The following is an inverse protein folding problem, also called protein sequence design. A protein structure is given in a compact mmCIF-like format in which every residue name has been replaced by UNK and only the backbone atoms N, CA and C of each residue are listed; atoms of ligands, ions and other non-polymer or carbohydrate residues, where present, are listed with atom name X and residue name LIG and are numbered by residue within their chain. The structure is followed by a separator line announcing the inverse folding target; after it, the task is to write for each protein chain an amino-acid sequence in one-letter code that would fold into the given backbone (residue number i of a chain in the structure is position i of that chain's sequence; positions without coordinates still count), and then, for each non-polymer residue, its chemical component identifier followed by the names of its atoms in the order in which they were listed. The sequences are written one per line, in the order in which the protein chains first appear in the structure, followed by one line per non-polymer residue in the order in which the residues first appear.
data_IF_720617949522
#
_entry.id   IF_720617949522
#
_cell.length_a   1.000
_cell.length_b   1.000
_cell.length_c   1.000
_cell.angle_alpha   90.00
_cell.angle_beta   90.00
_cell.angle_gamma   90.00
#
_symmetry.space_group_name_H-M   'P 1'
#
loop_
_entity.id
_entity.type
_entity.pdbx_description
1 polymer ?
#
# COMPACT_ATOMS: atom_id res chain seq x y z
N UNK A 1 -66.29 10.41 3.28
CA UNK A 1 -65.08 10.29 2.73
C UNK A 1 -64.19 10.92 3.77
N UNK A 2 -62.93 10.47 4.36
CA UNK A 2 -61.92 10.44 5.19
C UNK A 2 -61.16 10.22 4.03
N UNK A 3 -59.93 11.48 4.03
CA UNK A 3 -58.87 12.14 3.68
C UNK A 3 -57.92 13.00 4.65
N UNK A 4 -56.95 13.03 5.24
CA UNK A 4 -55.99 12.46 5.75
C UNK A 4 -54.76 13.65 5.31
N UNK A 5 -54.28 14.18 5.95
CA UNK A 5 -52.85 14.73 5.53
C UNK A 5 -51.91 13.45 6.05
N UNK A 6 -51.17 13.52 4.59
CA UNK A 6 -49.68 12.61 4.39
C UNK A 6 -48.89 13.72 4.34
N UNK A 7 -47.55 13.56 5.29
CA UNK A 7 -46.08 14.19 5.50
C UNK A 7 -45.74 13.49 4.95
N UNK A 8 -44.43 14.05 3.95
CA UNK A 8 -43.52 12.94 3.02
C UNK A 8 -42.31 13.84 3.46
N UNK A 9 -41.67 12.54 4.30
CA UNK A 9 -39.97 12.73 4.70
C UNK A 9 -39.70 12.28 2.82
N UNK A 10 -38.68 12.88 2.72
CA UNK A 10 -37.60 11.85 2.02
C UNK A 10 -36.66 11.39 2.37
N UNK A 11 -36.41 9.97 2.37
CA UNK A 11 -34.85 9.34 2.74
C UNK A 11 -35.20 8.49 0.98
N UNK A 12 -33.75 9.02 0.74
CA UNK A 12 -33.65 8.38 -0.38
C UNK A 12 -32.45 7.31 0.10
N UNK A 13 -32.20 6.23 0.39
CA UNK A 13 -30.94 5.39 0.09
C UNK A 13 -31.76 4.40 -1.21
N UNK A 14 -30.46 4.33 -2.11
CA UNK A 14 -30.74 3.06 -2.54
C UNK A 14 -30.37 2.12 -2.32
N UNK A 15 -30.71 0.77 -2.77
CA UNK A 15 -30.44 -0.03 -3.72
C UNK A 15 -31.04 -1.44 -3.43
N UNK A 16 -31.69 -1.93 -4.80
CA UNK A 16 -32.10 -3.38 -4.51
C UNK A 16 -32.25 -4.42 -3.19
N UNK A 17 -33.88 -4.96 -3.80
CA UNK A 17 -34.61 -5.91 -4.55
C UNK A 17 -36.07 -5.41 -4.63
N UNK A 18 -36.46 -5.41 -6.02
CA UNK A 18 -38.03 -5.23 -6.65
C UNK A 18 -38.88 -6.39 -6.31
N UNK A 19 -39.99 -6.19 -6.72
CA UNK A 19 -41.01 -4.93 -6.67
C UNK A 19 -42.19 -5.42 -5.87
N UNK A 20 -43.08 -4.25 -5.53
CA UNK A 20 -44.41 -4.19 -5.45
C UNK A 20 -45.00 -2.52 -6.06
N UNK A 21 -45.86 -2.46 -6.84
CA UNK A 21 -46.25 -1.32 -7.62
C UNK A 21 -47.22 -0.94 -6.75
N UNK A 22 -47.76 0.71 -6.90
CA UNK A 22 -49.29 1.49 -7.18
C UNK A 22 -48.50 3.03 -7.56
N UNK A 23 -49.69 3.36 -8.13
CA UNK A 23 -49.11 4.70 -8.94
C UNK A 23 -49.74 5.88 -8.43
N UNK A 24 -48.85 6.84 -8.59
CA UNK A 24 -49.23 8.34 -9.01
C UNK A 24 -50.24 8.98 -7.56
N UNK A 25 -50.47 10.11 -7.64
CA UNK A 25 -51.40 11.33 -8.49
C UNK A 25 -50.06 12.85 -7.85
N UNK A 26 -50.03 13.77 -9.07
CA UNK A 26 -50.11 14.92 -9.31
C UNK A 26 -51.09 16.28 -8.82
N UNK A 27 -51.36 16.94 -8.48
CA UNK A 27 -51.86 18.13 -8.76
C UNK A 27 -51.66 19.49 -8.95
N UNK A 28 -52.59 20.28 -10.12
CA UNK A 28 -52.19 21.66 -10.74
C UNK A 28 -52.83 22.44 -8.91
N UNK A 29 -52.44 23.88 -9.24
CA UNK A 29 -53.40 24.58 -8.70
C UNK A 29 -54.10 25.58 -10.13
N UNK A 30 -55.63 25.82 -9.68
CA UNK A 30 -55.93 26.90 -10.57
C UNK A 30 -56.33 28.10 -10.13
N UNK A 31 -57.08 29.26 -10.67
CA UNK A 31 -56.01 30.71 -10.31
C UNK A 31 -57.36 31.31 -9.07
N UNK A 32 -57.99 31.58 -8.58
CA UNK A 32 -59.24 31.91 -8.45
C UNK A 32 -59.42 32.31 -7.20
N UNK A 33 -59.42 33.36 -5.84
CA UNK A 33 -59.75 33.62 -4.86
C UNK A 33 -59.11 32.67 -3.68
N UNK A 34 -57.69 33.43 -3.68
CA UNK A 34 -56.97 32.85 -2.31
C UNK A 34 -58.14 33.55 -0.70
N UNK A 35 -57.91 32.18 0.15
CA UNK A 35 -57.76 31.72 1.41
C UNK A 35 -57.64 30.48 2.14
N UNK A 36 -56.60 30.59 2.97
CA UNK A 36 -56.23 29.77 3.97
C UNK A 36 -57.34 29.00 4.51
N UNK A 37 -57.67 27.58 4.35
CA UNK A 37 -58.43 27.01 5.41
C UNK A 37 -58.25 27.12 6.69
N UNK A 38 -58.77 27.86 8.11
CA UNK A 38 -58.44 28.11 9.01
C UNK A 38 -59.48 26.78 10.14
N UNK A 39 -58.78 26.10 10.48
CA UNK A 39 -58.89 25.13 11.65
C UNK A 39 -57.94 23.98 12.50
N UNK A 40 -56.92 24.46 12.95
CA UNK A 40 -56.67 23.92 13.91
C UNK A 40 -56.44 24.81 15.41
N UNK A 41 -56.96 25.00 16.28
CA UNK A 41 -57.02 26.02 17.54
C UNK A 41 -55.74 24.99 18.64
N UNK A 42 -55.44 25.75 18.84
CA UNK A 42 -54.21 25.26 20.39
C UNK A 42 -55.10 24.83 21.80
N UNK A 43 -54.77 24.20 22.39
CA UNK A 43 -54.34 24.01 23.94
C UNK A 43 -55.55 23.13 24.19
N UNK A 44 -55.12 21.22 24.42
CA UNK A 44 -56.10 20.40 25.49
C UNK A 44 -55.54 19.51 25.56
N UNK A 45 -54.79 19.67 27.25
CA UNK A 45 -54.44 18.17 27.67
C UNK A 45 -55.35 17.05 27.58
N UNK A 46 -54.18 15.84 28.09
CA UNK A 46 -53.32 14.69 28.88
C UNK A 46 -52.96 13.81 28.03
N UNK A 47 -51.77 13.48 28.82
CA UNK A 47 -51.65 12.42 30.01
C UNK A 47 -49.61 12.44 29.97
N UNK A 48 -49.01 12.45 30.46
CA UNK A 48 -47.61 11.82 30.49
C UNK A 48 -47.71 10.69 30.73
N UNK A 49 -47.34 9.57 29.73
CA UNK A 49 -47.43 8.14 30.09
C UNK A 49 -45.22 8.05 29.75
N UNK A 50 -44.64 7.96 30.83
CA UNK A 50 -43.40 8.14 30.99
C UNK A 50 -42.67 7.12 30.49
N UNK A 51 -43.17 5.68 29.59
CA UNK A 51 -42.83 4.42 29.18
C UNK A 51 -42.77 4.73 27.52
N UNK A 52 -43.16 5.40 26.95
CA UNK A 52 -42.94 5.78 25.48
C UNK A 52 -41.70 6.24 25.25
N UNK A 53 -41.11 7.44 26.06
CA UNK A 53 -39.83 7.90 26.03
C UNK A 53 -38.82 7.47 26.24
N UNK A 54 -39.19 5.91 26.60
CA UNK A 54 -37.71 4.98 26.87
C UNK A 54 -37.31 4.00 25.63
N UNK A 55 -38.62 3.88 25.02
CA UNK A 55 -38.86 2.92 23.71
C UNK A 55 -37.95 3.83 22.64
N UNK A 56 -38.19 4.93 22.50
CA UNK A 56 -37.89 6.16 21.66
C UNK A 56 -36.43 6.43 21.74
N UNK A 57 -35.33 6.18 22.58
CA UNK A 57 -34.27 6.76 22.82
C UNK A 57 -33.22 5.62 23.01
N UNK A 58 -34.04 4.16 22.44
CA UNK A 58 -33.11 3.16 22.45
C UNK A 58 -32.63 2.61 20.76
N UNK A 59 -33.34 3.09 20.12
CA UNK A 59 -33.44 2.34 18.35
C UNK A 59 -33.25 4.09 17.32
N UNK A 60 -32.31 4.92 17.90
CA UNK A 60 -31.32 6.49 17.13
C UNK A 60 -30.34 6.39 17.72
N UNK A 61 -29.81 5.64 18.31
CA UNK A 61 -28.23 5.55 17.81
C UNK A 61 -27.54 4.09 17.26
N UNK A 62 -27.80 4.48 16.09
CA UNK A 62 -27.07 3.71 14.82
C UNK A 62 -26.81 4.38 13.89
N UNK A 63 -26.78 6.17 14.02
CA UNK A 63 -26.20 6.46 13.07
C UNK A 63 -24.57 6.20 12.54
N UNK A 64 -24.62 5.64 12.29
CA UNK A 64 -22.86 5.48 11.56
C UNK A 64 -22.88 6.94 11.02
N UNK A 65 -22.24 7.68 12.04
CA UNK A 65 -21.73 8.76 10.72
C UNK A 65 -20.37 8.24 9.81
N UNK A 66 -20.48 8.61 8.68
CA UNK A 66 -19.56 7.88 7.94
C UNK A 66 -18.54 8.82 8.48
N UNK A 67 -17.42 8.08 9.23
CA UNK A 67 -15.94 8.92 9.60
C UNK A 67 -15.74 9.53 7.93
N UNK A 68 -15.24 10.72 7.86
CA UNK A 68 -14.48 11.20 6.95
C UNK A 68 -13.54 10.18 6.67
N UNK A 69 -13.39 9.92 5.57
CA UNK A 69 -12.40 9.17 5.29
C UNK A 69 -10.71 9.68 4.33
N UNK A 70 -9.87 10.04 5.57
CA UNK A 70 -8.77 10.77 5.70
C UNK A 70 -7.38 9.83 4.92
N UNK A 71 -7.02 9.43 4.01
CA UNK A 71 -5.85 8.88 3.49
C UNK A 71 -4.56 9.61 3.98
N UNK A 72 -3.94 8.49 4.71
CA UNK A 72 -2.79 8.99 6.17
C UNK A 72 -2.00 8.25 5.53
N UNK A 73 -1.54 7.41 4.67
CA UNK A 73 -1.01 5.94 3.98
C UNK A 73 0.60 6.96 3.91
N UNK A 74 1.68 5.85 3.16
CA UNK A 74 2.43 6.23 2.77
C UNK A 74 2.81 7.53 1.54
N UNK A 75 3.39 8.66 1.53
CA UNK A 75 3.82 9.66 0.45
C UNK A 75 4.07 8.96 -0.75
N UNK A 76 3.53 9.39 -2.08
CA UNK A 76 4.01 8.61 -3.54
C UNK A 76 4.35 9.79 -4.50
N UNK A 77 4.83 9.80 -5.57
CA UNK A 77 5.17 10.54 -6.58
C UNK A 77 4.46 10.47 -7.76
N UNK A 78 3.39 11.19 -8.28
CA UNK A 78 3.00 11.50 -9.24
C UNK A 78 3.98 11.95 -10.50
N UNK A 79 4.46 11.74 -11.78
CA UNK A 79 5.05 12.67 -12.50
C UNK A 79 4.91 12.01 -14.08
N UNK A 80 4.01 13.19 -14.45
CA UNK A 80 3.57 13.46 -16.08
C UNK A 80 4.67 14.29 -16.84
N UNK A 81 5.34 13.73 -17.75
CA UNK A 81 6.41 14.47 -18.73
C UNK A 81 5.62 15.52 -19.37
N UNK A 82 6.54 16.34 -19.31
CA UNK A 82 6.52 17.60 -21.17
C UNK A 82 6.25 16.42 -22.53
N UNK A 83 4.47 17.33 -22.98
CA UNK A 83 4.59 16.52 -24.28
C UNK A 83 4.10 14.54 -24.49
N UNK A 84 3.98 14.31 -23.56
CA UNK A 84 3.86 12.98 -23.25
C UNK A 84 2.35 12.47 -23.18
N UNK A 85 1.59 11.34 -24.24
CA UNK A 85 0.65 11.15 -24.19
C UNK A 85 -0.22 11.40 -22.96
N UNK A 86 -1.15 11.68 -22.76
CA UNK A 86 -2.12 12.01 -21.93
C UNK A 86 -3.04 10.54 -22.05
N UNK A 87 -3.59 9.59 -22.94
CA UNK A 87 -3.91 8.78 -23.08
C UNK A 87 -3.62 7.30 -22.16
N UNK A 88 -2.30 7.52 -22.19
CA UNK A 88 -1.63 6.50 -21.79
C UNK A 88 -1.66 6.09 -20.29
N UNK A 89 -1.96 5.09 -19.60
CA UNK A 89 -1.88 5.10 -17.52
C UNK A 89 -1.01 5.46 -17.12
N UNK A 90 0.44 5.35 -17.98
CA UNK A 90 1.21 5.78 -17.17
C UNK A 90 1.13 7.27 -16.60
N UNK A 91 0.63 7.88 -17.61
CA UNK A 91 0.55 9.34 -17.56
C UNK A 91 -0.91 10.24 -16.84
N UNK A 92 -1.10 9.00 -16.09
CA UNK A 92 -2.17 9.44 -15.30
C UNK A 92 -2.37 8.79 -14.01
N UNK A 93 -2.51 9.50 -13.22
CA UNK A 93 -2.87 9.53 -11.73
C UNK A 93 -3.74 8.71 -11.06
N UNK A 94 -4.16 7.35 -11.25
CA UNK A 94 -5.49 6.74 -11.44
C UNK A 94 -5.66 6.23 -9.69
N UNK A 95 -6.24 7.54 -8.97
CA UNK A 95 -5.95 7.90 -7.80
C UNK A 95 -7.28 6.52 -7.06
N UNK A 96 -8.44 6.41 -7.56
CA UNK A 96 -9.94 5.77 -7.50
C UNK A 96 -10.59 4.80 -8.82
N UNK A 97 -11.16 3.70 -8.80
CA UNK A 97 -11.99 3.61 -10.24
C UNK A 97 -12.63 4.93 -11.06
N UNK A 98 -12.80 5.82 -10.17
CA UNK A 98 -13.94 6.80 -10.46
C UNK A 98 -12.95 8.61 -10.64
N UNK A 99 -11.59 8.46 -9.90
CA UNK A 99 -11.12 9.96 -10.25
C UNK A 99 -9.44 9.76 -11.16
N UNK A 100 -9.39 10.08 -12.41
CA UNK A 100 -7.78 9.83 -12.81
C UNK A 100 -7.73 11.23 -13.08
N UNK A 101 -6.60 11.16 -12.60
CA UNK A 101 -5.81 12.74 -12.78
C UNK A 101 -4.73 12.69 -13.69
N UNK A 102 -5.17 13.61 -14.56
CA UNK A 102 -3.88 14.22 -15.97
C UNK A 102 -4.22 15.03 -16.34
N UNK A 103 -3.72 15.60 -17.56
CA UNK A 103 -3.51 16.73 -18.20
C UNK A 103 -3.26 17.07 -19.81
N UNK A 104 -3.26 17.50 -20.72
CA UNK A 104 -2.53 17.78 -22.15
C UNK A 104 -1.61 18.53 -22.19
N UNK A 105 -1.78 18.92 -23.10
CA UNK A 105 -0.24 19.93 -23.80
C UNK A 105 -0.97 21.31 -23.27
N UNK A 106 -1.83 21.67 -22.97
CA UNK A 106 -2.16 23.17 -22.55
C UNK A 106 -3.28 22.88 -21.23
N UNK A 107 -3.75 24.01 -21.14
CA UNK A 107 -4.59 23.94 -19.82
C UNK A 107 -4.60 23.09 -18.47
N UNK A 108 -5.35 23.27 -17.48
CA UNK A 108 -5.71 22.90 -16.39
C UNK A 108 -5.51 21.17 -16.18
N UNK A 109 -5.61 20.05 -14.75
CA UNK A 109 -6.43 18.98 -14.85
C UNK A 109 -7.15 18.66 -14.89
N UNK A 110 -7.70 17.52 -15.34
CA UNK A 110 -8.72 17.15 -15.61
C UNK A 110 -8.82 15.16 -15.00
N UNK A 111 -10.05 14.74 -14.84
CA UNK A 111 -10.56 13.50 -14.28
C UNK A 111 -11.08 13.00 -15.63
N UNK A 112 -9.54 12.15 -16.24
CA UNK A 112 -10.02 11.61 -17.73
C UNK A 112 -10.74 10.41 -17.01
N UNK A 113 -11.19 10.00 -16.06
CA UNK A 113 -12.17 9.34 -16.29
C UNK A 113 -13.25 9.79 -16.46
N UNK A 114 -14.05 10.48 -16.29
CA UNK A 114 -15.22 11.17 -16.45
C UNK A 114 -15.30 12.12 -17.54
N UNK A 115 -14.37 12.77 -18.06
CA UNK A 115 -13.83 14.10 -18.45
C UNK A 115 -12.99 13.39 -19.84
N UNK A 116 -13.33 14.36 -20.97
CA UNK A 116 -12.21 14.10 -22.14
C UNK A 116 -11.18 15.02 -22.04
N UNK A 117 -11.60 15.94 -21.91
CA UNK A 117 -10.80 17.35 -21.80
C UNK A 117 -11.01 18.58 -20.56
N UNK A 118 -10.10 19.02 -20.34
CA UNK A 118 -10.22 20.17 -19.26
C UNK A 118 -11.62 20.95 -19.51
N UNK A 119 -12.31 21.61 -18.73
CA UNK A 119 -13.48 22.21 -18.40
C UNK A 119 -13.22 23.19 -17.81
N UNK A 120 -13.25 24.86 -18.12
CA UNK A 120 -13.62 25.57 -16.99
C UNK A 120 -14.30 25.91 -16.17
N UNK A 121 -13.75 26.25 -14.94
CA UNK A 121 -14.88 26.17 -13.22
C UNK A 121 -15.79 24.72 -12.81
N UNK A 122 -15.27 23.37 -13.57
CA UNK A 122 -15.77 22.07 -13.51
C UNK A 122 -14.76 21.04 -13.04
N UNK A 123 -13.91 21.15 -13.64
CA UNK A 123 -12.00 20.01 -14.19
C UNK A 123 -11.56 20.29 -12.74
N UNK A 124 -11.01 19.12 -12.36
CA UNK A 124 -11.09 17.64 -12.10
C UNK A 124 -12.94 17.51 -11.83
N UNK A 125 -13.91 16.54 -12.44
CA UNK A 125 -15.31 16.10 -12.00
C UNK A 125 -14.56 14.85 -10.99
N UNK A 126 -15.55 15.31 -9.96
CA UNK A 126 -15.64 13.95 -8.10
C UNK A 126 -14.34 14.91 -7.60
N UNK A 127 -14.16 16.12 -7.39
CA UNK A 127 -13.03 16.48 -6.85
C UNK A 127 -13.65 18.16 -6.47
N UNK A 128 -13.04 18.10 -5.22
CA UNK A 128 -12.89 19.29 -4.38
C UNK A 128 -11.26 19.92 -3.62
N UNK A 129 -10.80 20.85 -3.83
CA UNK A 129 -9.60 21.31 -3.19
C UNK A 129 -9.52 22.32 -2.40
N UNK A 130 -9.00 22.79 -1.65
CA UNK A 130 -8.24 23.66 -0.70
C UNK A 130 -6.44 23.61 -0.33
N UNK A 131 -6.33 24.78 0.04
CA UNK A 131 -4.81 25.04 0.51
C UNK A 131 -4.77 24.96 1.88
N UNK A 132 -4.35 24.08 2.40
CA UNK A 132 -3.61 23.39 3.88
C UNK A 132 -3.20 22.12 4.34
N UNK A 133 -3.30 21.02 5.03
CA UNK A 133 -3.46 19.99 5.37
C UNK A 133 -5.15 19.42 6.05
N UNK A 134 -4.63 17.95 5.89
CA UNK A 134 -6.02 17.25 6.90
C UNK A 134 -5.62 16.66 8.05
N UNK A 135 -4.83 17.64 8.68
CA UNK A 135 -4.24 17.94 9.62
C UNK A 135 -5.32 19.30 10.67
N UNK A 136 -5.51 19.95 9.83
CA UNK A 136 -6.35 21.21 9.95
C UNK A 136 -7.22 21.17 8.95
N UNK A 137 -8.53 20.12 9.05
CA UNK A 137 -9.34 19.95 7.93
C UNK A 137 -10.91 21.15 8.50
N UNK A 138 -10.88 21.25 10.02
CA UNK A 138 -12.13 22.04 9.90
C UNK A 138 -11.68 23.62 9.81
N UNK A 139 -10.85 23.87 9.50
CA UNK A 139 -10.18 25.64 8.56
C UNK A 139 -10.23 25.46 7.39
N UNK A 140 -10.15 23.96 6.31
CA UNK A 140 -10.18 24.29 5.01
C UNK A 140 -11.38 25.31 4.76
N UNK A 141 -11.23 25.67 3.52
CA UNK A 141 -12.50 26.03 2.46
C UNK A 141 -12.17 25.29 0.97
N UNK A 142 -12.72 24.49 0.80
CA UNK A 142 -12.93 23.84 -0.30
C UNK A 142 -13.76 24.57 -2.10
N UNK A 143 -12.94 24.26 -2.43
CA UNK A 143 -13.89 24.82 -3.99
C UNK A 143 -12.98 24.13 -5.29
N UNK A 144 -13.91 23.63 -6.14
CA UNK A 144 -13.05 23.58 -7.74
C UNK A 144 -11.77 24.08 -7.30
N UNK A 145 -11.25 23.09 -8.17
CA UNK A 145 -9.39 23.06 -8.56
C UNK A 145 -9.26 24.86 -8.80
N UNK A 146 -9.63 25.06 -10.06
CA UNK A 146 -9.34 26.27 -10.98
C UNK A 146 -9.48 27.74 -9.98
N UNK A 147 -10.72 27.30 -9.12
CA UNK A 147 -10.80 28.80 -8.10
C UNK A 147 -10.15 28.45 -7.49
N UNK A 148 -9.53 27.43 -6.67
CA UNK A 148 -8.81 27.20 -5.38
C UNK A 148 -7.25 27.52 -5.55
N UNK A 149 -6.83 27.54 -7.13
CA UNK A 149 -5.51 28.31 -7.73
C UNK A 149 -5.44 29.46 -7.96
N UNK A 150 -6.55 30.10 -7.98
CA UNK A 150 -6.97 31.66 -8.52
C UNK A 150 -6.69 31.92 -10.07
N UNK A 151 -6.60 30.44 -10.61
CA UNK A 151 -6.49 30.18 -12.21
C UNK A 151 -5.14 30.58 -12.81
N UNK A 152 -4.65 30.81 -11.36
CA UNK A 152 -2.50 30.48 -11.47
C UNK A 152 -2.13 29.24 -11.18
N UNK A 153 -2.27 28.10 -11.92
CA UNK A 153 -1.49 26.85 -11.31
C UNK A 153 -0.22 26.55 -10.59
N UNK A 154 0.63 28.04 -11.65
CA UNK A 154 2.28 28.09 -11.06
C UNK A 154 2.42 28.45 -9.39
N UNK A 155 0.81 28.77 -9.41
CA UNK A 155 0.89 29.36 -8.00
C UNK A 155 0.96 28.44 -6.71
N UNK A 156 0.40 27.12 -7.01
CA UNK A 156 0.25 25.71 -5.97
C UNK A 156 1.59 24.98 -5.91
N UNK A 157 2.38 25.03 -6.47
CA UNK A 157 4.04 24.58 -6.27
C UNK A 157 4.21 24.92 -5.21
N UNK A 158 4.80 23.63 -4.38
CA UNK A 158 5.39 23.87 -3.16
C UNK A 158 4.72 24.09 -2.30
N UNK A 159 3.08 24.38 -2.22
CA UNK A 159 1.97 24.83 -1.25
C UNK A 159 1.19 23.47 -1.01
N UNK A 160 1.48 23.28 0.74
CA UNK A 160 0.23 21.88 0.95
C UNK A 160 -1.56 22.19 0.37
N UNK A 161 -1.58 21.39 0.01
CA UNK A 161 -2.89 21.37 -0.63
C UNK A 161 -3.55 19.97 0.04
N UNK A 162 -5.00 19.69 0.32
CA UNK A 162 -5.97 18.74 0.17
C UNK A 162 -6.93 18.89 -0.58
N UNK A 163 -6.63 17.74 -1.40
CA UNK A 163 -7.98 17.27 -2.53
C UNK A 163 -9.40 16.34 -1.83
N UNK A 164 -9.98 16.31 -1.60
CA UNK A 164 -11.65 15.68 -1.34
C UNK A 164 -11.86 15.20 -2.85
N UNK A 165 -11.78 14.09 -2.63
CA UNK A 165 -12.93 13.09 -3.72
C UNK A 165 -14.46 12.78 -3.29
N UNK A 166 -15.36 13.38 -3.95
CA UNK A 166 -16.34 13.57 -3.26
C UNK A 166 -17.32 12.87 -3.37
N UNK A 167 -17.74 11.98 -4.45
CA UNK A 167 -18.14 10.56 -4.21
C UNK A 167 -17.94 9.63 -2.97
N UNK A 168 -16.40 9.54 -2.86
CA UNK A 168 -16.16 8.61 -2.10
C UNK A 168 -15.70 9.30 -0.86
N UNK A 169 -16.33 10.10 -0.33
CA UNK A 169 -15.66 11.13 0.85
C UNK A 169 -14.06 11.27 1.29
N UNK A 170 -13.48 10.72 0.64
CA UNK A 170 -11.87 10.89 0.21
C UNK A 170 -11.15 11.82 0.56
N UNK A 171 -10.12 12.37 1.28
CA UNK A 171 -9.23 13.39 1.76
C UNK A 171 -7.60 13.16 1.92
N UNK A 172 -7.40 13.91 1.25
CA UNK A 172 -5.53 13.36 0.80
C UNK A 172 -4.78 14.50 0.39
N UNK A 173 -3.52 14.74 1.91
CA UNK A 173 -3.09 15.79 1.46
C UNK A 173 -1.87 15.53 0.17
N UNK A 174 -1.72 16.82 -0.70
CA UNK A 174 -1.14 16.73 -2.21
C UNK A 174 -0.55 18.08 -2.60
N UNK A 175 0.65 17.80 -2.90
CA UNK A 175 1.68 18.70 -2.93
C UNK A 175 2.20 19.21 -3.82
N UNK A 176 1.49 19.95 -5.44
CA UNK A 176 2.13 19.92 -6.73
C UNK A 176 3.44 20.67 -6.30
N UNK A 177 4.90 19.68 -6.83
CA UNK A 177 6.45 20.45 -6.97
C UNK A 177 6.50 20.39 -8.24
N UNK A 178 5.77 20.54 -9.64
CA UNK A 178 6.38 20.89 -10.65
C UNK A 178 5.11 21.09 -11.19
N UNK A 179 4.92 22.18 -12.20
CA UNK A 179 4.19 22.46 -12.99
C UNK A 179 4.79 23.48 -14.12
N UNK A 180 4.55 22.73 -15.62
CA UNK A 180 4.63 23.51 -16.73
C UNK A 180 4.21 24.17 -17.08
N UNK A 181 4.52 24.97 -17.60
CA UNK A 181 4.27 26.46 -17.81
C UNK A 181 3.90 27.01 -19.95
N UNK A 182 3.12 28.00 -20.26
CA UNK A 182 2.90 28.07 -21.17
C UNK A 182 2.96 26.81 -22.23
N UNK A 183 3.87 26.79 -23.56
CA UNK A 183 3.60 25.60 -24.11
C UNK A 183 5.02 24.89 -23.77
N UNK A 184 4.88 24.74 -22.22
CA UNK A 184 5.85 22.95 -21.96
C UNK A 184 5.24 21.61 -21.60
N UNK A 185 4.63 21.41 -22.74
CA UNK A 185 4.37 19.92 -23.27
C UNK A 185 3.07 20.10 -21.95
N UNK A 186 2.44 20.42 -20.95
CA UNK A 186 1.69 20.25 -20.10
C UNK A 186 2.02 18.86 -19.18
N UNK A 187 3.63 18.86 -18.97
CA UNK A 187 4.29 18.29 -17.77
C UNK A 187 3.50 18.64 -16.29
N UNK A 188 3.86 18.00 -15.22
CA UNK A 188 3.25 18.41 -13.71
C UNK A 188 3.60 17.06 -12.69
N UNK A 189 3.97 17.28 -12.04
CA UNK A 189 4.30 16.32 -10.66
C UNK A 189 3.88 17.06 -9.36
N UNK A 190 3.13 15.76 -8.46
CA UNK A 190 2.90 15.92 -7.20
C UNK A 190 3.28 14.81 -6.56
N UNK A 191 3.00 14.91 -5.17
CA UNK A 191 3.32 14.28 -3.67
C UNK A 191 2.22 13.94 -3.22
N UNK A 192 1.95 13.17 -3.15
CA UNK A 192 0.23 12.78 -2.31
C UNK A 192 0.21 11.70 -1.59
N UNK A 193 -0.57 11.63 -0.19
CA UNK A 193 -0.60 10.06 0.41
C UNK A 193 -1.59 9.53 -0.12
N UNK A 194 -1.63 7.96 0.04
CA UNK A 194 -2.07 7.22 -0.71
C UNK A 194 -2.73 6.47 0.49
N UNK A 195 -4.25 5.91 -0.16
CA UNK A 195 -5.24 4.96 1.07
C UNK A 195 -4.34 4.52 2.44
N UNK A 196 -4.79 4.87 3.31
CA UNK A 196 -4.07 4.20 4.17
C UNK A 196 -4.22 2.57 4.22
N UNK A 197 -3.64 1.11 4.57
CA UNK A 197 -3.74 0.28 4.38
C UNK A 197 -5.22 -0.25 5.70
N UNK A 198 -6.12 -0.14 4.63
CA UNK A 198 -7.22 -0.07 6.03
C UNK A 198 -7.33 -1.32 7.26
N UNK A 199 -6.26 -2.25 7.00
CA UNK A 199 -5.74 -2.81 8.12
C UNK A 199 -3.99 -3.10 7.88
N UNK A 200 -3.30 -3.28 8.64
CA UNK A 200 -1.37 -3.27 8.29
C UNK A 200 -1.60 -4.38 7.95
N UNK A 201 -1.66 -4.19 6.41
CA UNK A 201 -1.26 -4.99 5.84
C UNK A 201 -0.48 -6.30 6.32
N UNK A 202 -1.18 -7.71 6.56
CA UNK A 202 -0.93 -8.98 7.38
C UNK A 202 1.10 -8.22 7.21
N UNK A 203 1.24 -7.92 8.62
CA UNK A 203 2.63 -8.38 8.98
C UNK A 203 3.07 -9.63 9.22
N UNK A 204 3.00 -10.50 8.23
CA UNK A 204 3.47 -12.21 8.22
C UNK A 204 4.66 -12.05 8.10
N UNK A 205 5.45 -12.36 9.08
CA UNK A 205 7.39 -12.71 9.25
C UNK A 205 6.95 -13.89 9.58
N UNK A 206 7.97 -14.70 8.81
CA UNK A 206 8.12 -16.11 8.32
C UNK A 206 9.86 -16.56 9.10
N UNK A 207 9.95 -17.29 9.31
CA UNK A 207 11.51 -17.84 9.91
C UNK A 207 11.41 -19.06 10.25
N UNK A 208 12.32 -19.70 9.58
CA UNK A 208 13.13 -21.01 9.80
C UNK A 208 13.50 -20.84 11.25
N UNK A 209 14.02 -22.07 11.65
CA UNK A 209 14.27 -22.48 12.85
C UNK A 209 15.71 -22.34 13.10
N UNK A 210 16.03 -23.24 11.77
CA UNK A 210 17.53 -23.58 11.69
C UNK A 210 18.15 -22.27 11.27
N UNK A 211 17.96 -21.07 10.80
CA UNK A 211 18.23 -19.95 10.54
C UNK A 211 18.35 -18.76 11.80
N UNK A 212 17.38 -19.27 12.84
CA UNK A 212 17.56 -18.88 14.25
C UNK A 212 19.12 -18.99 14.65
N UNK A 213 19.51 -18.16 15.72
CA UNK A 213 20.61 -18.17 16.77
C UNK A 213 19.90 -19.93 17.64
N UNK A 214 20.62 -20.89 16.80
CA UNK A 214 20.79 -22.10 17.39
C UNK A 214 21.53 -22.33 18.52
N UNK A 215 21.08 -22.48 20.09
CA UNK A 215 21.99 -23.02 20.98
C UNK A 215 22.32 -24.27 20.74
N UNK A 216 23.65 -24.25 21.28
CA UNK A 216 24.67 -25.29 21.23
C UNK A 216 23.95 -27.13 21.73
N UNK A 217 22.78 -26.77 22.47
CA UNK A 217 22.11 -28.19 23.26
C UNK A 217 20.91 -28.45 22.00
N UNK A 218 20.90 -27.89 20.96
CA UNK A 218 19.92 -28.05 20.05
C UNK A 218 20.66 -28.61 18.77
N UNK A 219 20.11 -29.76 17.95
CA UNK A 219 20.98 -30.54 16.44
C UNK A 219 20.12 -29.60 15.68
N UNK A 220 20.67 -28.90 14.52
CA UNK A 220 20.11 -29.37 13.44
C UNK A 220 20.24 -30.41 12.62
N UNK A 221 19.16 -30.71 12.38
CA UNK A 221 18.72 -31.80 11.44
C UNK A 221 18.37 -31.16 9.55
N UNK A 222 18.98 -31.84 8.48
CA UNK A 222 19.39 -31.43 7.59
C UNK A 222 18.77 -32.96 6.77
N UNK A 223 18.26 -32.31 5.47
CA UNK A 223 17.99 -33.12 4.41
C UNK A 223 16.18 -33.81 4.85
N UNK A 224 15.56 -33.25 5.75
CA UNK A 224 14.48 -33.64 5.97
C UNK A 224 13.15 -33.15 4.98
N UNK A 225 12.53 -33.92 3.79
CA UNK A 225 11.82 -33.05 2.90
C UNK A 225 11.08 -32.88 3.49
N UNK A 226 9.98 -32.88 4.33
CA UNK A 226 8.88 -32.66 5.06
C UNK A 226 8.77 -31.47 5.82
N UNK A 227 10.17 -30.56 5.86
CA UNK A 227 10.66 -29.83 6.76
C UNK A 227 10.97 -28.67 5.65
N UNK A 228 10.61 -27.34 6.39
CA UNK A 228 10.48 -26.02 5.06
C UNK A 228 11.81 -25.96 4.97
N UNK A 229 12.29 -25.55 3.97
CA UNK A 229 13.72 -25.37 3.72
C UNK A 229 14.77 -27.03 3.82
N UNK A 230 14.15 -28.22 4.01
CA UNK A 230 14.71 -28.91 4.15
C UNK A 230 15.42 -29.23 5.22
N UNK A 231 15.19 -28.52 6.26
CA UNK A 231 15.69 -28.31 7.97
C UNK A 231 15.20 -28.56 8.91
N UNK A 232 15.22 -28.70 9.80
CA UNK A 232 14.69 -28.59 11.74
C UNK A 232 15.65 -28.66 12.58
N UNK A 233 15.43 -28.09 13.95
CA UNK A 233 15.80 -27.88 15.27
C UNK A 233 15.20 -28.86 16.30
N UNK A 234 16.37 -29.78 16.50
CA UNK A 234 15.67 -30.57 17.83
C UNK A 234 16.60 -30.55 18.85
N UNK A 235 15.42 -30.59 20.24
CA UNK A 235 16.64 -30.96 21.27
C UNK A 235 16.65 -32.45 21.45
N UNK A 236 17.67 -32.74 21.75
CA UNK A 236 17.67 -34.88 22.01
C UNK A 236 18.30 -34.82 23.18
N UNK A 237 18.24 -34.36 24.32
CA UNK A 237 18.61 -34.84 26.12
C UNK A 237 18.02 -34.27 26.90
N UNK A 238 16.77 -34.96 27.07
CA UNK A 238 15.79 -34.58 28.38
C UNK A 238 15.25 -33.94 28.63
N UNK A 239 14.46 -33.86 29.82
CA UNK A 239 12.99 -32.85 30.02
C UNK A 239 13.52 -32.04 31.73
N UNK A 240 12.58 -30.72 30.95
CA UNK A 240 12.79 -30.00 32.03
C UNK A 240 11.46 -29.17 32.16
N UNK A 241 10.76 -30.06 33.48
CA UNK A 241 9.48 -29.73 33.86
C UNK A 241 9.45 -27.81 34.61
N UNK A 242 10.76 -27.38 34.47
CA UNK A 242 10.59 -25.96 34.39
C UNK A 242 11.75 -25.44 33.67
N UNK A 243 11.60 -24.11 33.86
CA UNK A 243 12.25 -23.35 32.52
C UNK A 243 13.83 -23.50 32.56
N UNK A 244 14.66 -24.28 31.66
CA UNK A 244 15.92 -24.27 31.93
C UNK A 244 16.56 -23.31 32.37
N UNK A 245 17.97 -23.67 32.46
CA UNK A 245 19.14 -22.59 32.80
C UNK A 245 18.99 -21.61 31.41
N UNK A 246 18.93 -20.00 31.94
CA UNK A 246 18.91 -19.08 30.82
C UNK A 246 20.45 -18.99 30.00
N UNK A 247 20.46 -19.64 29.38
CA UNK A 247 21.85 -19.87 28.37
C UNK A 247 21.55 -19.92 27.35
N UNK A 248 22.38 -19.62 26.12
CA UNK A 248 22.11 -19.54 24.62
C UNK A 248 22.65 -20.97 24.48
N UNK A 249 23.28 -21.62 25.21
CA UNK A 249 23.01 -23.77 24.86
C UNK A 249 21.51 -24.23 25.17
N UNK A 250 20.57 -23.59 25.65
CA UNK A 250 19.48 -24.16 26.05
C UNK A 250 18.04 -23.60 24.84
N UNK A 251 18.80 -22.90 24.13
CA UNK A 251 17.63 -22.05 23.03
C UNK A 251 17.87 -22.22 22.28
N UNK A 252 16.82 -21.76 21.43
CA UNK A 252 16.65 -21.22 19.79
C UNK A 252 16.23 -20.13 19.77
N UNK A 253 17.14 -18.99 19.37
CA UNK A 253 16.24 -17.50 19.53
C UNK A 253 16.31 -16.55 18.05
N UNK A 254 14.95 -16.04 18.29
CA UNK A 254 14.50 -15.92 16.90
C UNK A 254 14.53 -14.20 17.20
N UNK A 255 15.51 -13.37 16.30
CA UNK A 255 15.78 -11.84 16.56
C UNK A 255 14.61 -11.67 15.54
N UNK A 256 14.33 -10.08 15.18
CA UNK A 256 13.37 -9.86 14.23
C UNK A 256 12.76 -7.87 14.48
N UNK A 257 12.91 -7.26 13.26
CA UNK A 257 11.93 -6.15 13.42
C UNK A 257 11.05 -5.91 12.56
N UNK A 258 10.03 -5.50 13.67
CA UNK A 258 8.63 -5.22 12.92
C UNK A 258 8.44 -3.34 12.93
N UNK A 259 7.72 -3.32 11.72
CA UNK A 259 7.69 -1.73 11.50
C UNK A 259 6.21 -1.30 12.19
N UNK A 260 5.64 -1.84 12.89
CA UNK A 260 4.19 -1.18 13.57
C UNK A 260 4.15 -1.97 14.93
N UNK A 261 4.06 -0.99 16.27
CA UNK A 261 3.38 -2.43 16.65
C UNK A 261 2.16 -2.90 16.88
N UNK A 262 1.54 -3.79 17.81
CA UNK A 262 0.67 -4.24 17.49
C UNK A 262 0.47 -6.08 18.29
N UNK A 263 -1.05 -6.55 17.98
CA UNK A 263 -1.36 -7.95 18.70
C UNK A 263 -1.11 -8.89 17.00
N UNK A 264 -0.14 -9.56 17.49
CA UNK A 264 0.46 -10.72 16.58
C UNK A 264 0.27 -12.05 16.80
N UNK A 265 -0.27 -13.45 16.21
CA UNK A 265 -0.41 -14.53 16.94
C UNK A 265 0.91 -15.01 16.10
N UNK A 266 1.50 -15.83 16.77
CA UNK A 266 2.50 -16.87 16.70
C UNK A 266 1.72 -17.93 16.48
N UNK A 267 2.18 -19.08 15.13
CA UNK A 267 2.12 -20.25 14.79
C UNK A 267 3.83 -20.86 14.80
N UNK A 268 3.98 -22.28 15.11
CA UNK A 268 4.46 -22.81 15.04
C UNK A 268 4.69 -24.11 14.21
N UNK A 269 5.56 -24.23 13.27
CA UNK A 269 5.52 -25.57 12.94
C UNK A 269 6.65 -26.50 13.40
N UNK A 270 5.34 -27.32 14.00
CA UNK A 270 6.24 -28.55 14.74
C UNK A 270 5.79 -30.30 14.52
N UNK A 271 6.52 -30.87 14.71
CA UNK A 271 6.27 -32.34 14.70
C UNK A 271 6.91 -32.72 15.79
N UNK A 272 5.67 -33.66 16.73
CA UNK A 272 5.83 -34.07 17.75
C UNK A 272 4.91 -35.99 17.37
N UNK A 273 6.48 -36.82 18.06
CA UNK A 273 6.17 -37.97 17.87
C UNK A 273 5.53 -38.43 18.76
N UNK A 274 5.26 -37.92 19.99
CA UNK A 274 4.30 -38.80 21.09
C UNK A 274 4.27 -37.75 22.14
N UNK A 275 3.17 -38.23 23.04
CA UNK A 275 2.68 -37.18 24.05
C UNK A 275 4.06 -36.88 25.18
N UNK A 276 5.06 -37.65 24.90
CA UNK A 276 6.10 -37.31 25.42
C UNK A 276 7.16 -35.95 24.71
N UNK A 277 6.74 -35.88 23.23
CA UNK A 277 7.94 -35.07 22.68
C UNK A 277 7.30 -34.31 21.91
N UNK A 278 6.16 -33.42 22.71
CA UNK A 278 4.82 -32.44 22.58
C UNK A 278 5.33 -30.91 22.91
N UNK A 279 6.40 -30.50 23.39
CA UNK A 279 6.31 -29.37 24.31
C UNK A 279 7.16 -28.36 24.56
N UNK A 280 7.52 -26.98 24.33
CA UNK A 280 8.26 -26.29 24.37
C UNK A 280 8.32 -25.10 25.71
N UNK A 281 9.50 -24.66 26.19
CA UNK A 281 9.17 -22.80 26.72
C UNK A 281 8.88 -22.07 25.25
N UNK A 282 8.40 -21.55 25.72
CA UNK A 282 8.32 -20.05 25.00
C UNK A 282 8.40 -18.71 25.90
N UNK A 283 9.34 -18.03 25.25
CA UNK A 283 9.62 -16.52 25.85
C UNK A 283 9.70 -14.79 24.80
N UNK A 284 9.19 -14.04 24.97
CA UNK A 284 9.07 -12.98 24.17
C UNK A 284 9.61 -11.98 24.57
N UNK A 285 10.75 -11.23 24.05
CA UNK A 285 11.79 -9.89 24.36
C UNK A 285 12.08 -9.68 26.10
N UNK A 286 12.79 -11.16 26.59
CA UNK A 286 12.97 -11.49 27.55
C UNK A 286 12.40 -11.74 28.77
N UNK A 287 11.23 -11.35 28.50
CA UNK A 287 9.85 -11.58 29.39
C UNK A 287 9.84 -13.23 30.31
N UNK A 288 9.00 -13.49 30.81
CA UNK A 288 8.74 -14.59 31.45
C UNK A 288 8.53 -15.59 30.40
N UNK A 289 8.96 -17.18 31.04
CA UNK A 289 8.37 -18.12 29.96
C UNK A 289 7.14 -18.89 30.30
N UNK A 290 7.11 -18.99 29.21
CA UNK A 290 5.51 -19.74 29.19
C UNK A 290 5.82 -21.20 28.66
N UNK A 291 5.08 -22.33 29.52
CA UNK A 291 4.94 -23.40 29.14
C UNK A 291 4.05 -24.18 28.40
N UNK A 292 4.36 -24.10 26.64
CA UNK A 292 3.33 -24.62 25.66
C UNK A 292 4.09 -25.85 25.97
N UNK A 293 2.86 -26.53 26.39
CA UNK A 293 2.33 -28.00 26.37
C UNK A 293 1.37 -28.65 26.23
N UNK A 294 0.39 -28.14 25.31
CA UNK A 294 -1.16 -28.65 24.77
C UNK A 294 -1.14 -27.45 23.64
N UNK A 295 -2.25 -28.49 22.97
CA UNK A 295 -2.55 -28.53 20.87
C UNK A 295 -1.70 -28.35 20.70
N UNK A 296 -0.41 -29.23 20.38
CA UNK A 296 0.40 -29.56 20.04
C UNK A 296 0.14 -30.96 19.35
N UNK A 297 0.42 -31.12 17.89
CA UNK A 297 -0.68 -32.11 17.26
C UNK A 297 0.24 -33.34 17.18
N UNK A 298 0.43 -34.53 18.11
CA UNK A 298 0.65 -35.69 18.12
C UNK A 298 0.76 -36.37 17.04
N UNK A 299 1.10 -36.87 16.03
CA UNK A 299 1.06 -37.62 14.76
C UNK A 299 2.17 -37.61 13.98
N UNK A 300 3.21 -37.47 14.28
CA UNK A 300 4.80 -37.43 13.85
C UNK A 300 4.48 -37.21 12.27
N UNK A 301 3.74 -35.86 11.98
CA UNK A 301 4.01 -34.84 10.82
C UNK A 301 4.63 -33.47 11.61
N UNK A 302 4.82 -32.71 10.17
CA UNK A 302 4.87 -31.47 10.88
C UNK A 302 3.53 -30.44 10.66
N UNK A 303 2.79 -29.84 11.86
CA UNK A 303 1.71 -29.78 11.72
C UNK A 303 1.57 -27.75 11.90
N UNK A 304 1.12 -27.04 11.59
CA UNK A 304 0.83 -25.69 12.25
C UNK A 304 0.09 -25.50 13.38
N UNK A 305 0.91 -24.68 14.84
CA UNK A 305 0.58 -25.32 15.81
C UNK A 305 0.53 -23.77 16.52
N UNK A 306 -0.74 -23.28 16.68
CA UNK A 306 -1.36 -22.28 17.38
C UNK A 306 -0.66 -21.96 18.44
N UNK A 307 0.07 -20.77 19.08
CA UNK A 307 0.45 -20.56 20.19
C UNK A 307 -0.74 -20.39 21.38
N UNK A 308 -0.77 -21.14 22.64
CA UNK A 308 -1.92 -20.71 23.46
C UNK A 308 -1.80 -19.53 23.90
N UNK A 309 -0.64 -18.64 24.56
CA UNK A 309 -1.14 -17.50 25.14
C UNK A 309 -1.23 -16.27 23.77
N UNK A 310 -1.60 -16.61 22.69
CA UNK A 310 -1.88 -15.24 21.42
C UNK A 310 -2.96 -14.41 21.87
N UNK A 311 -3.44 -13.59 21.76
CA UNK A 311 -2.62 -12.68 20.28
C UNK A 311 -0.92 -12.28 21.50
N UNK A 312 -0.12 -11.98 20.44
CA UNK A 312 1.38 -11.37 21.54
C UNK A 312 0.84 -9.95 20.88
N UNK A 313 1.25 -8.62 21.89
CA UNK A 313 1.69 -7.49 22.42
C UNK A 313 2.97 -6.93 22.09
N UNK A 314 3.03 -7.00 20.68
CA UNK A 314 4.58 -6.78 20.34
C UNK A 314 4.48 -4.96 19.81
N UNK A 315 6.18 -4.28 20.39
CA UNK A 315 6.40 -3.15 20.16
C UNK A 315 6.43 -3.33 18.77
N UNK A 316 6.97 -2.31 17.88
CA UNK A 316 7.93 -1.56 16.67
C UNK A 316 9.26 -1.65 17.24
N UNK A 317 9.84 -2.39 16.04
CA UNK A 317 11.63 -2.52 16.39
C UNK A 317 11.74 -3.72 16.21
N UNK A 318 13.32 -3.65 17.02
CA UNK A 318 13.92 -5.13 17.49
C UNK A 318 12.82 -6.04 18.67
N UNK A 319 12.98 -6.90 18.41
CA UNK A 319 12.19 -7.97 19.22
C UNK A 319 12.90 -9.35 19.40
N UNK A 320 12.55 -10.10 20.32
CA UNK A 320 13.02 -11.42 20.40
C UNK A 320 12.14 -12.69 20.77
N UNK A 321 12.15 -13.82 20.05
CA UNK A 321 11.38 -14.68 20.59
C UNK A 321 12.56 -15.87 20.70
N UNK A 322 12.05 -16.82 21.56
CA UNK A 322 12.83 -17.81 22.50
C UNK A 322 12.35 -19.09 22.38
N UNK A 323 12.73 -20.18 22.22
CA UNK A 323 12.36 -21.77 22.14
C UNK A 323 13.08 -22.30 23.07
N UNK A 324 12.98 -22.83 24.15
CA UNK A 324 13.73 -23.91 25.30
C UNK A 324 12.88 -25.35 25.06
N UNK A 325 14.17 -26.29 25.55
CA UNK A 325 13.21 -27.43 25.44
C UNK A 325 12.89 -27.73 27.02
N UNK A 326 11.21 -28.33 26.62
CA UNK A 326 10.84 -28.81 27.92
C UNK A 326 10.77 -30.52 27.70
N UNK A 327 10.88 -30.96 26.73
CA UNK A 327 11.02 -32.09 26.69
C UNK A 327 11.92 -32.37 25.37
N UNK A 328 12.49 -33.62 24.97
CA UNK A 328 13.64 -34.13 24.06
C UNK A 328 12.82 -34.80 22.85
N UNK A 329 13.02 -34.62 21.76
CA UNK A 329 12.20 -35.41 20.44
C UNK A 329 11.87 -34.05 19.62
N UNK A 330 10.92 -33.11 20.45
CA UNK A 330 10.07 -32.05 19.56
C UNK A 330 10.97 -31.67 18.94
N UNK A 331 10.14 -31.28 17.49
CA UNK A 331 10.78 -31.20 15.75
C UNK A 331 10.41 -29.67 15.73
N UNK A 332 11.06 -28.19 16.00
CA UNK A 332 10.85 -27.12 15.32
C UNK A 332 11.59 -26.69 14.08
N UNK A 333 10.18 -26.41 13.03
CA UNK A 333 10.89 -26.12 11.59
C UNK A 333 10.88 -24.76 11.54
N UNK A 334 9.50 -24.05 11.79
CA UNK A 334 9.36 -22.88 11.65
C UNK A 334 8.68 -22.25 12.39
N UNK A 335 8.49 -20.72 12.22
CA UNK A 335 7.40 -19.76 12.74
C UNK A 335 7.07 -18.82 11.88
N UNK A 336 5.81 -18.73 11.94
CA UNK A 336 4.96 -17.63 11.35
C UNK A 336 4.72 -16.29 12.44
N UNK A 337 4.97 -15.31 12.40
CA UNK A 337 3.96 -14.15 13.42
C UNK A 337 3.22 -13.45 12.21
N UNK A 338 1.68 -13.41 12.62
CA UNK A 338 0.76 -12.96 11.58
C UNK A 338 -0.43 -11.93 12.12
N UNK A 339 -0.45 -11.46 11.93
CA UNK A 339 -1.46 -10.37 12.61
C UNK A 339 -2.98 -10.67 12.30
N UNK A 340 -3.08 -11.49 11.44
CA UNK A 340 -4.77 -12.19 11.41
C UNK A 340 -4.53 -13.73 12.27
N UNK A 341 -5.41 -13.86 12.94
CA UNK A 341 -5.37 -15.24 14.03
C UNK A 341 -5.72 -16.09 12.76
N UNK A 342 -5.08 -16.65 11.25
CA UNK A 342 -5.33 -17.63 10.79
C UNK A 342 -4.54 -18.72 10.68
N UNK A 343 -4.22 -19.97 10.94
CA UNK A 343 -3.24 -21.08 10.86
C UNK A 343 -3.01 -21.26 9.38
N UNK A 344 -1.42 -20.99 9.26
CA UNK A 344 -0.66 -21.26 7.93
C UNK A 344 -1.22 -22.69 7.47
N UNK A 345 -0.97 -22.50 5.84
CA UNK A 345 -1.18 -23.88 5.16
C UNK A 345 0.25 -24.15 4.70
N UNK A 346 -0.28 -25.49 4.25
CA UNK A 346 1.16 -26.14 3.66
C UNK A 346 2.57 -26.31 4.28
N UNK A 347 3.43 -25.65 4.06
CA UNK A 347 4.66 -24.63 4.22
C UNK A 347 5.30 -23.70 4.95
N UNK A 348 3.80 -22.86 4.86
CA UNK A 348 3.55 -21.28 4.95
C UNK A 348 3.96 -20.57 4.09
N UNK A 349 4.52 -19.31 4.08
CA UNK A 349 5.36 -18.41 3.26
C UNK A 349 6.69 -18.29 3.89
N UNK A 350 7.35 -18.49 2.06
CA UNK A 350 8.74 -18.34 2.22
C UNK A 350 9.46 -17.71 3.58
N UNK A 351 10.80 -17.98 4.33
CA UNK A 351 11.22 -17.29 4.96
C UNK A 351 12.44 -16.38 4.67
N UNK A 352 12.61 -15.24 5.43
CA UNK A 352 13.44 -14.39 5.14
C UNK A 352 15.14 -14.89 5.66
N UNK A 353 15.10 -15.71 6.82
CA UNK A 353 16.09 -15.61 7.59
C UNK A 353 17.04 -16.63 7.17
N UNK A 354 16.74 -17.03 6.30
CA UNK A 354 18.08 -18.04 6.23
C UNK A 354 19.03 -17.45 5.37
N UNK A 355 19.08 -16.50 4.57
CA UNK A 355 19.79 -15.89 3.98
C UNK A 355 20.72 -15.00 4.74
N UNK A 356 21.79 -15.84 5.07
CA UNK A 356 23.03 -15.02 5.82
C UNK A 356 23.24 -13.42 4.98
N UNK A 357 23.83 -13.07 6.59
CA UNK A 357 23.76 -11.58 6.06
C UNK A 357 24.98 -11.32 5.29
N UNK A 358 24.04 -10.50 4.24
CA UNK A 358 24.64 -10.20 3.36
C UNK A 358 24.37 -7.71 3.48
N UNK A 359 24.52 -7.64 3.83
CA UNK A 359 24.72 -6.08 4.17
C UNK A 359 23.90 -5.24 2.91
N UNK A 360 22.33 -4.94 3.68
CA UNK A 360 21.75 -4.17 2.62
C UNK A 360 21.87 -3.81 0.99
N UNK A 361 21.56 -4.69 0.40
CA UNK A 361 20.93 -4.88 -0.87
C UNK A 361 20.12 -3.99 -1.44
N UNK A 362 19.78 -2.95 -1.74
CA UNK A 362 18.84 -2.36 -1.99
C UNK A 362 18.24 -3.01 -3.72
N UNK A 363 17.13 -3.37 -4.08
CA UNK A 363 16.81 -3.87 -4.70
C UNK A 363 17.06 -3.53 -6.43
N UNK A 364 17.87 -4.72 -6.62
CA UNK A 364 18.82 -4.31 -7.82
C UNK A 364 17.59 -5.79 -9.32
N UNK A 365 17.34 -5.02 -10.32
CA UNK A 365 16.65 -5.30 -11.30
C UNK A 365 17.60 -6.30 -12.03
N UNK A 366 16.61 -7.71 -12.33
CA UNK A 366 17.31 -8.84 -13.34
C UNK A 366 17.46 -8.37 -14.74
N UNK A 367 17.15 -6.87 -15.36
CA UNK A 367 17.29 -6.86 -16.75
C UNK A 367 17.91 -5.76 -16.85
N UNK A 368 18.90 -5.78 -18.38
CA UNK A 368 19.22 -4.29 -18.50
C UNK A 368 19.00 -3.34 -18.24
N UNK A 369 19.38 -2.20 -17.90
CA UNK A 369 18.87 -1.03 -17.82
C UNK A 369 19.97 0.24 -18.18
N UNK A 370 19.57 1.27 -18.68
CA UNK A 370 20.48 2.65 -19.01
C UNK A 370 19.89 3.55 -18.57
N UNK A 371 20.18 4.14 -17.60
CA UNK A 371 19.82 5.91 -17.23
C UNK A 371 20.62 6.73 -18.46
N UNK A 372 19.57 7.81 -18.48
CA UNK A 372 20.64 9.03 -19.29
C UNK A 372 19.86 10.20 -18.62
N UNK A 373 20.70 11.03 -18.69
CA UNK A 373 20.89 12.15 -18.23
C UNK A 373 21.42 13.35 -18.07
N UNK A 374 21.11 14.83 -18.63
CA UNK A 374 19.75 14.94 -19.07
C UNK A 374 19.03 14.36 -20.11
N UNK A 375 17.84 13.81 -20.52
CA UNK A 375 17.17 13.86 -21.34
C UNK A 375 16.21 15.14 -22.23
N UNK A 376 16.68 15.78 -22.15
CA UNK A 376 17.04 16.82 -23.10
C UNK A 376 18.56 17.22 -23.79
N UNK A 377 19.36 17.38 -23.84
CA UNK A 377 20.87 17.57 -23.98
C UNK A 377 20.80 18.92 -24.60
N UNK A 378 20.86 19.84 -23.84
CA UNK A 378 21.04 21.37 -24.11
C UNK A 378 22.50 21.88 -23.90
N UNK A 379 23.43 21.43 -23.10
CA UNK A 379 24.61 21.63 -23.06
C UNK A 379 25.94 20.79 -23.54
N UNK A 380 25.46 20.34 -24.38
CA UNK A 380 26.24 18.76 -25.69
C UNK A 380 26.37 17.28 -24.90
N UNK A 381 26.63 17.96 -23.38
CA UNK A 381 26.68 16.52 -22.42
C UNK A 381 25.66 16.06 -22.07
N UNK A 382 25.82 14.56 -22.27
CA UNK A 382 24.90 13.52 -22.00
C UNK A 382 25.42 12.20 -21.09
N UNK A 383 24.79 12.10 -20.07
CA UNK A 383 25.82 11.24 -19.05
C UNK A 383 24.61 10.17 -19.18
N UNK A 384 25.77 9.21 -19.29
CA UNK A 384 25.03 7.48 -19.31
C UNK A 384 25.33 6.57 -18.12
N UNK A 385 24.66 6.01 -17.77
CA UNK A 385 24.78 5.08 -16.21
C UNK A 385 23.98 3.60 -17.51
N UNK A 386 25.22 2.69 -17.28
CA UNK A 386 24.50 1.23 -17.94
C UNK A 386 24.22 0.64 -16.80
N UNK A 387 23.53 -0.33 -17.25
CA UNK A 387 23.46 -1.37 -15.90
C UNK A 387 23.15 -2.50 -16.82
N UNK A 388 23.75 -3.99 -16.51
CA UNK A 388 23.57 -5.16 -16.93
C UNK A 388 22.81 -6.02 -16.27
N UNK A 389 22.13 -5.57 -14.96
CA UNK A 389 21.64 -6.49 -14.06
C UNK A 389 22.36 -7.90 -13.51
N UNK A 390 21.49 -8.55 -13.78
CA UNK A 390 22.20 -10.06 -12.77
C UNK A 390 22.59 -10.79 -14.21
N UNK A 391 23.37 -9.95 -15.26
CA UNK A 391 24.23 -11.11 -16.25
C UNK A 391 25.16 -11.35 -15.94
N UNK A 392 26.07 -12.49 -16.16
CA UNK A 392 27.30 -12.72 -15.71
C UNK A 392 28.16 -12.20 -16.55
N UNK A 393 28.14 -11.23 -17.62
CA UNK A 393 29.11 -10.30 -18.32
C UNK A 393 28.63 -9.06 -17.93
N UNK A 394 29.33 -7.98 -17.13
CA UNK A 394 29.23 -7.07 -16.38
C UNK A 394 29.52 -5.69 -17.37
N UNK A 395 29.90 -5.86 -18.51
CA UNK A 395 30.30 -5.10 -19.77
C UNK A 395 29.42 -5.66 -21.17
N UNK A 396 29.79 -4.10 -21.96
CA UNK A 396 28.86 -4.33 -23.14
C UNK A 396 29.35 -2.97 -23.70
N UNK A 397 28.34 -2.93 -24.73
CA UNK A 397 28.64 -1.76 -25.81
C UNK A 397 27.62 -0.56 -25.52
N UNK A 398 27.94 0.77 -25.65
CA UNK A 398 26.85 1.76 -26.39
C UNK A 398 27.39 2.21 -27.49
N UNK A 399 26.12 1.89 -28.04
CA UNK A 399 25.63 2.54 -29.29
C UNK A 399 24.86 3.78 -29.80
N UNK A 400 25.19 4.71 -30.49
CA UNK A 400 24.58 5.58 -30.87
C UNK A 400 24.44 5.87 -32.21
N UNK A 401 22.89 5.93 -32.31
CA UNK A 401 22.53 5.93 -33.70
C UNK A 401 21.77 7.19 -34.35
N UNK A 402 21.05 6.68 -35.66
CA UNK A 402 20.42 8.01 -36.00
C UNK A 402 19.07 7.22 -35.54
N UNK A 403 18.17 7.91 -36.25
CA UNK A 403 16.84 7.30 -36.35
C UNK A 403 16.08 5.92 -37.51
N UNK A 404 17.18 5.61 -38.72
CA UNK A 404 17.61 5.38 -39.65
C UNK A 404 17.99 3.37 -39.05
N UNK A 405 19.25 3.67 -38.06
CA UNK A 405 20.15 2.78 -37.35
C UNK A 405 21.19 2.64 -37.74
N UNK A 406 21.72 3.74 -38.39
CA UNK A 406 22.92 3.99 -38.68
C UNK A 406 24.15 4.46 -37.17
N UNK A 407 25.29 3.76 -37.20
CA UNK A 407 25.73 3.86 -36.14
C UNK A 407 26.51 5.36 -36.37
N UNK A 408 26.36 6.20 -35.26
CA UNK A 408 27.09 7.11 -35.48
C UNK A 408 28.23 7.32 -34.55
N UNK A 409 28.31 5.99 -33.56
CA UNK A 409 29.45 6.35 -31.91
C UNK A 409 29.08 4.76 -31.85
N UNK A 410 30.49 4.20 -31.12
CA UNK A 410 30.48 2.89 -30.22
C UNK A 410 31.34 2.97 -29.11
N UNK A 411 30.76 2.97 -27.97
CA UNK A 411 31.76 2.72 -26.70
C UNK A 411 32.18 1.41 -25.87
N UNK A 412 32.88 0.97 -25.57
CA UNK A 412 33.08 -0.18 -24.42
C UNK A 412 32.62 0.39 -22.72
N UNK A 413 31.92 -0.08 -22.41
CA UNK A 413 31.01 0.50 -20.95
C UNK A 413 31.00 -0.99 -20.22
N UNK A 414 31.43 -0.84 -18.70
CA UNK A 414 30.67 -1.58 -17.76
C UNK A 414 30.46 -1.20 -16.86
N UNK A 415 29.36 -2.25 -15.73
CA UNK A 415 28.49 -1.33 -15.31
C UNK A 415 28.67 -0.60 -14.39
N UNK A 416 27.53 0.30 -14.04
CA UNK A 416 27.49 1.50 -13.02
C UNK A 416 28.55 1.99 -13.39
N UNK A 417 29.28 2.61 -14.44
CA UNK A 417 30.17 3.55 -15.21
C UNK A 417 29.65 4.54 -15.65
N UNK A 418 29.67 5.44 -14.97
CA UNK A 418 28.95 7.21 -15.66
C UNK A 418 30.12 7.53 -16.79
N UNK A 419 29.56 7.35 -17.81
CA UNK A 419 30.23 7.74 -18.77
C UNK A 419 29.30 9.27 -19.49
N UNK A 420 30.50 10.05 -19.54
CA UNK A 420 29.67 11.35 -19.73
C UNK A 420 30.02 11.44 -21.72
N UNK A 421 29.28 11.42 -22.47
CA UNK A 421 28.80 11.77 -24.17
C UNK A 421 28.98 13.18 -24.55
N UNK A 422 30.05 13.67 -25.16
CA UNK A 422 30.24 14.70 -26.02
C UNK A 422 29.22 15.11 -27.34
N UNK A 423 27.83 14.95 -27.05
CA UNK A 423 26.54 15.31 -28.27
C UNK A 423 26.81 16.32 -28.95
N UNK A 424 27.81 17.52 -28.61
CA UNK A 424 27.61 18.67 -29.64
C UNK A 424 28.23 18.10 -30.73
N UNK A 425 28.91 17.31 -31.23
CA UNK A 425 29.54 16.04 -32.25
C UNK A 425 28.63 15.77 -33.48
N UNK A 426 27.23 15.64 -32.53
CA UNK A 426 25.99 14.70 -33.55
C UNK A 426 25.07 16.49 -34.24
N UNK A 427 26.01 17.29 -33.62
CA UNK A 427 24.70 18.07 -34.59
C UNK A 427 23.34 19.16 -33.40
N UNK A 428 22.98 20.25 -33.43
CA UNK A 428 22.01 20.32 -32.52
C UNK A 428 20.81 20.06 -33.46
N UNK A 429 19.02 20.00 -32.93
CA UNK A 429 18.35 19.51 -33.05
C UNK A 429 18.00 18.43 -33.60
N UNK A 430 18.29 17.03 -33.21
CA UNK A 430 18.49 15.89 -33.41
C UNK A 430 18.09 14.77 -32.78
N UNK A 431 17.30 13.64 -33.18
CA UNK A 431 17.21 12.94 -32.30
C UNK A 431 17.37 11.83 -32.49
N UNK A 432 18.31 11.09 -31.40
CA UNK A 432 19.47 9.84 -31.55
C UNK A 432 18.68 8.49 -30.97
N UNK A 433 19.24 7.88 -30.99
CA UNK A 433 18.96 6.34 -30.12
C UNK A 433 19.96 6.33 -29.72
N UNK A 434 20.37 6.04 -28.39
CA UNK A 434 20.99 5.43 -27.81
C UNK A 434 21.26 4.08 -27.24
N UNK A 435 21.63 3.03 -27.36
CA UNK A 435 21.62 1.62 -27.18
C UNK A 435 22.66 0.84 -26.11
N UNK A 436 21.92 0.40 -25.15
CA UNK A 436 23.12 -0.66 -24.25
C UNK A 436 22.92 -2.20 -24.96
N UNK A 437 23.97 -1.99 -25.49
CA UNK A 437 23.92 -4.04 -25.98
C UNK A 437 24.95 -4.62 -24.85
N UNK A 438 24.50 -5.59 -24.24
CA UNK A 438 25.21 -6.84 -23.98
C UNK A 438 25.90 -7.98 -24.69
N UNK A 439 27.03 -8.43 -24.22
CA UNK A 439 28.05 -9.24 -25.04
C UNK A 439 26.39 -10.65 -25.18
N UNK A 440 25.55 -11.07 -24.65
CA UNK A 440 24.51 -12.09 -25.02
C UNK A 440 24.17 -11.47 -26.60
N UNK A 441 24.09 -10.02 -26.80
CA UNK A 441 23.66 -9.49 -27.98
C UNK A 441 21.96 -8.96 -27.54
N UNK A 442 21.52 -8.70 -25.89
CA UNK A 442 20.79 -7.86 -25.63
C UNK A 442 20.78 -6.86 -26.07
N UNK A 443 20.06 -5.93 -25.72
CA UNK A 443 19.98 -4.50 -26.33
C UNK A 443 18.64 -3.70 -25.65
N UNK A 444 18.56 -3.13 -24.74
CA UNK A 444 17.72 -1.80 -24.37
C UNK A 444 18.10 -0.34 -25.05
N UNK A 445 17.52 0.10 -25.71
CA UNK A 445 17.16 1.84 -26.49
C UNK A 445 16.17 2.63 -25.77
N UNK A 446 17.64 3.84 -25.84
CA UNK A 446 16.44 5.04 -25.32
C UNK A 446 16.79 5.99 -26.46
N UNK A 447 15.47 7.25 -26.26
CA UNK A 447 15.85 8.06 -27.32
C UNK A 447 16.13 9.43 -26.72
N UNK A 448 17.19 10.21 -27.50
CA UNK A 448 17.90 11.38 -26.77
C UNK A 448 17.82 12.24 -27.71
N UNK A 449 17.37 13.61 -27.22
CA UNK A 449 16.77 15.18 -28.15
C UNK A 449 18.13 15.72 -27.76
N UNK A 450 18.98 16.25 -28.95
CA UNK A 450 20.21 16.96 -28.83
C UNK A 450 19.57 18.21 -29.26
N UNK A 451 19.47 19.16 -28.48
CA UNK A 451 18.93 21.28 -29.01
C UNK A 451 20.03 21.97 -28.97
#
# INVERSE_FOLDING_TARGET
MKKICIFKSILNLGASLAPVGFSAFIWRRDPENGEKPQSCSPQGWWEYQPWLMAACLVLLASGSSLAQTIWTGPKMVFTKPDFSDYTLEENQDRITPNVWITRQNTQGIYNIKQEDFYEQNFSPQDTEWAFGTTADMANLTFANWQTTVNSRPPSMVDRDMVVHLISEDIYIDIKFTNWAVRSGGGGFSYIRSTKSPDTPAPALLSLEAECAQVGGGWTTVKNEAAASGASYVVFNNGVAYAPPADVAANQVRFSFNLNAPGAYYLFARIRALSSSDDSFWVRINNGPWFSWSGGIAINNHFNWNRYPANPLNLPAGANTLDFAYREDGTQLDKIILNTQNQIPVGLGQPSGNCQATAASEQTETTSLSLKLYPNEVVNGQLTVVPGFGKQSEKQGTLLITDLLGNVLASLPVTEGTEATLDMSKFGSRRVLIVSLVGTNGEAIRKRVIVR
#
